data_IF_547937604774
#
_entry.id   IF_547937604774
#
_cell.length_a   1.000
_cell.length_b   1.000
_cell.length_c   1.000
_cell.angle_alpha   90.00
_cell.angle_beta   90.00
_cell.angle_gamma   90.00
#
_symmetry.space_group_name_H-M   'P 1'
#
loop_
_entity.id
_entity.type
_entity.pdbx_description
1 polymer ?
#
# COMPACT_ATOMS: atom_id res chain seq x y z
N UNK A 1 34.59 -37.55 -32.31
CA UNK A 1 33.61 -36.88 -33.08
C UNK A 1 32.35 -37.17 -31.92
N UNK A 2 32.18 -36.09 -30.90
CA UNK A 2 30.96 -36.37 -30.37
C UNK A 2 30.86 -34.68 -29.29
N UNK A 3 30.07 -33.97 -30.32
CA UNK A 3 29.50 -32.68 -30.22
C UNK A 3 28.65 -32.33 -29.15
N UNK A 4 29.07 -31.82 -28.05
CA UNK A 4 28.72 -31.36 -26.64
C UNK A 4 27.26 -30.13 -26.71
N UNK A 5 25.92 -30.58 -27.22
CA UNK A 5 24.80 -30.01 -26.86
C UNK A 5 25.11 -28.85 -25.50
N UNK A 6 25.50 -27.68 -25.58
CA UNK A 6 25.09 -26.80 -24.54
C UNK A 6 23.15 -26.64 -24.11
N UNK A 7 22.60 -27.01 -23.60
CA UNK A 7 21.67 -26.23 -23.40
C UNK A 7 21.06 -25.06 -23.10
N UNK A 8 20.95 -23.90 -23.56
CA UNK A 8 20.77 -22.25 -23.63
C UNK A 8 20.13 -22.02 -22.45
N UNK A 9 20.69 -22.26 -20.78
CA UNK A 9 19.52 -21.32 -19.54
C UNK A 9 18.93 -20.30 -19.90
N UNK A 10 18.02 -20.08 -20.94
CA UNK A 10 17.60 -18.81 -21.25
C UNK A 10 16.28 -18.92 -20.08
N UNK A 11 16.86 -17.77 -18.66
CA UNK A 11 16.23 -17.51 -18.04
C UNK A 11 15.27 -16.07 -18.36
N UNK A 12 14.18 -16.74 -18.90
CA UNK A 12 13.31 -15.68 -18.93
C UNK A 12 12.84 -14.79 -17.94
N UNK A 13 13.15 -14.08 -17.43
CA UNK A 13 12.79 -13.04 -17.31
C UNK A 13 11.21 -12.79 -16.84
N UNK A 14 10.49 -13.71 -16.28
CA UNK A 14 9.08 -13.70 -16.64
C UNK A 14 8.85 -12.30 -15.42
N UNK A 15 7.83 -11.68 -15.90
CA UNK A 15 7.51 -10.30 -15.28
C UNK A 15 6.58 -10.90 -14.23
N UNK A 16 7.60 -10.52 -12.70
CA UNK A 16 6.95 -11.13 -11.47
C UNK A 16 4.91 -10.56 -12.16
N UNK A 17 4.19 -11.29 -11.26
CA UNK A 17 2.97 -10.88 -11.35
C UNK A 17 3.38 -9.54 -10.08
N UNK A 18 2.02 -8.30 -10.68
CA UNK A 18 1.86 -7.79 -9.28
C UNK A 18 1.20 -7.93 -8.70
N UNK A 19 2.19 -7.15 -7.46
CA UNK A 19 1.38 -7.27 -5.80
C UNK A 19 0.06 -7.84 -6.01
N UNK A 20 -1.11 -6.58 -6.29
CA UNK A 20 -2.42 -7.15 -6.47
C UNK A 20 -2.82 -8.46 -6.87
N UNK A 21 -2.20 -8.43 -8.21
CA UNK A 21 -2.80 -9.86 -8.86
C UNK A 21 -2.62 -11.00 -8.12
N UNK A 22 -1.36 -11.00 -7.21
CA UNK A 22 -0.98 -12.26 -6.21
C UNK A 22 -2.14 -12.18 -5.26
N UNK A 23 -2.17 -10.89 -4.87
CA UNK A 23 -3.31 -10.37 -3.71
C UNK A 23 -5.04 -11.13 -3.70
N UNK A 24 -5.08 -10.96 -5.51
CA UNK A 24 -6.45 -11.47 -6.15
C UNK A 24 -6.36 -12.82 -5.73
N UNK A 25 -5.43 -13.36 -6.20
CA UNK A 25 -5.19 -15.16 -6.33
C UNK A 25 -5.23 -15.48 -4.61
N UNK A 26 -5.62 -14.93 -3.58
CA UNK A 26 -5.87 -15.37 -2.47
C UNK A 26 -4.90 -16.36 -1.50
N UNK A 27 -3.13 -16.73 -1.75
CA UNK A 27 -3.29 -17.56 -1.18
C UNK A 27 -1.66 -17.43 -1.04
N UNK A 28 -1.00 -16.11 -0.71
CA UNK A 28 0.28 -15.99 -0.85
C UNK A 28 0.45 -14.72 0.63
N UNK A 29 0.84 -15.62 1.61
CA UNK A 29 1.19 -14.70 3.04
C UNK A 29 2.45 -13.81 2.79
N UNK A 30 3.41 -13.98 1.42
CA UNK A 30 4.30 -12.90 1.33
C UNK A 30 3.66 -11.81 0.82
N UNK A 31 2.65 -11.75 0.08
CA UNK A 31 1.83 -10.53 -0.93
C UNK A 31 1.00 -10.13 -0.18
N UNK A 32 0.54 -10.95 1.69
CA UNK A 32 0.26 -9.56 2.43
C UNK A 32 1.25 -9.52 3.24
N UNK A 33 2.16 -9.87 3.56
CA UNK A 33 3.53 -8.61 3.84
C UNK A 33 3.68 -7.80 3.30
N UNK A 34 3.72 -7.90 2.27
CA UNK A 34 4.30 -7.00 1.39
C UNK A 34 3.34 -5.85 1.29
N UNK A 35 2.02 -6.25 1.00
CA UNK A 35 1.02 -4.88 1.48
C UNK A 35 0.57 -4.29 2.68
N UNK A 36 1.19 -5.25 3.76
CA UNK A 36 1.31 -4.63 5.17
C UNK A 36 2.36 -3.56 4.88
N UNK A 37 3.95 -3.95 4.54
CA UNK A 37 5.06 -3.11 4.74
C UNK A 37 4.81 -2.07 3.56
N UNK A 38 3.34 -2.33 2.27
CA UNK A 38 3.44 -0.93 1.56
C UNK A 38 2.81 0.23 2.03
N UNK A 39 1.70 -0.74 2.60
CA UNK A 39 0.73 0.38 2.58
C UNK A 39 0.03 0.47 4.26
N UNK A 40 0.69 -0.40 5.24
CA UNK A 40 0.15 -0.50 6.34
C UNK A 40 0.82 1.21 7.47
N UNK A 41 1.55 1.54 7.08
CA UNK A 41 2.13 2.35 7.84
C UNK A 41 1.48 3.75 7.43
N UNK A 42 0.94 4.01 6.01
CA UNK A 42 -0.24 5.08 5.67
C UNK A 42 -1.13 5.12 6.28
N UNK A 43 -2.23 3.73 6.30
CA UNK A 43 -3.48 3.88 6.61
C UNK A 43 -3.20 4.18 8.14
N UNK A 44 -2.00 3.80 9.11
CA UNK A 44 -2.02 4.12 10.47
C UNK A 44 -1.99 5.77 10.86
N UNK A 45 -1.24 6.38 9.69
CA UNK A 45 -0.88 7.36 9.76
C UNK A 45 -2.38 8.53 9.90
N UNK A 46 -2.95 7.89 8.80
CA UNK A 46 -4.08 8.70 8.81
C UNK A 46 -5.86 8.45 10.16
N UNK A 47 -5.33 7.31 10.20
CA UNK A 47 -5.80 6.50 11.48
C UNK A 47 -5.98 7.47 12.88
N UNK A 48 -4.14 7.38 13.24
CA UNK A 48 -3.91 8.19 14.33
C UNK A 48 -4.55 9.94 14.16
N UNK A 49 -4.02 10.14 12.91
CA UNK A 49 -3.94 11.72 12.45
C UNK A 49 -6.00 11.92 12.96
N UNK A 50 -6.65 11.18 12.70
CA UNK A 50 -8.15 10.98 13.26
C UNK A 50 -8.61 10.67 14.30
N UNK A 51 -7.45 11.04 15.11
CA UNK A 51 -7.50 10.88 16.49
C UNK A 51 -7.59 9.26 17.25
N UNK A 52 -7.71 8.46 16.50
CA UNK A 52 -7.36 6.77 16.77
C UNK A 52 -6.14 6.49 17.80
N UNK A 53 -6.27 6.00 18.87
CA UNK A 53 -4.87 5.54 19.39
C UNK A 53 -4.75 4.25 18.86
N UNK A 54 -3.10 4.00 18.79
CA UNK A 54 -2.27 3.25 18.23
C UNK A 54 -2.77 1.57 17.88
N UNK A 55 -3.46 1.64 19.16
CA UNK A 55 -4.06 0.02 19.29
C UNK A 55 -5.36 0.11 18.15
N UNK A 56 -6.22 0.56 18.32
CA UNK A 56 -7.19 1.51 17.40
C UNK A 56 -6.62 1.29 15.93
N UNK A 57 -5.58 1.88 15.58
CA UNK A 57 -4.83 2.50 14.11
C UNK A 57 -4.54 1.34 13.56
N UNK A 58 -3.95 0.46 14.49
CA UNK A 58 -3.51 -1.08 14.19
C UNK A 58 -5.23 -1.92 13.39
N UNK A 59 -5.79 -1.85 14.09
CA UNK A 59 -7.03 -2.48 14.08
C UNK A 59 -7.68 -2.09 12.89
N UNK A 60 -7.83 -0.41 12.02
CA UNK A 60 -8.38 -0.28 11.18
C UNK A 60 -7.26 -0.38 10.14
N UNK A 61 -6.11 -1.15 10.37
CA UNK A 61 -4.90 -1.25 9.45
C UNK A 61 -5.79 -3.06 8.76
N UNK A 62 -5.77 -3.63 10.00
CA UNK A 62 -6.02 -4.65 10.07
C UNK A 62 -7.20 -5.49 8.67
N UNK A 63 -8.10 -4.26 9.39
CA UNK A 63 -9.99 -4.13 8.97
C UNK A 63 -9.61 -3.91 7.22
N UNK A 64 -8.85 -2.62 7.19
CA UNK A 64 -8.84 -2.46 5.85
C UNK A 64 -8.24 -3.53 4.93
N UNK A 65 -7.04 -4.06 5.25
CA UNK A 65 -6.52 -5.18 4.72
C UNK A 65 -7.69 -6.64 4.24
N UNK A 66 -8.51 -6.83 5.82
CA UNK A 66 -9.40 -8.16 5.15
C UNK A 66 -10.41 -7.05 4.11
N UNK A 67 -11.08 -6.65 4.26
CA UNK A 67 -11.62 -5.45 2.71
C UNK A 67 -11.09 -5.72 2.01
N UNK A 68 -9.78 -5.36 1.84
CA UNK A 68 -9.05 -5.41 0.39
C UNK A 68 -9.14 -6.65 0.29
N UNK A 69 -8.80 -8.06 1.16
CA UNK A 69 -9.56 -9.18 0.55
C UNK A 69 -9.98 -9.80 -0.08
N UNK A 70 -11.35 -9.25 0.31
CA UNK A 70 -12.96 -9.86 0.05
C UNK A 70 -13.27 -8.99 -1.17
N UNK A 71 -12.77 -7.30 -1.24
CA UNK A 71 -12.98 -6.70 -2.45
C UNK A 71 -12.22 -6.33 -3.29
N UNK A 72 -11.03 -7.17 -3.39
CA UNK A 72 -9.91 -6.75 -4.75
C UNK A 72 -10.05 -7.95 -5.54
N UNK A 73 -10.79 -8.92 -5.46
CA UNK A 73 -11.41 -10.03 -6.63
C UNK A 73 -12.31 -9.19 -7.30
N UNK A 74 -13.24 -8.71 -7.00
CA UNK A 74 -14.12 -7.65 -7.72
C UNK A 74 -14.01 -6.67 -8.51
N UNK A 75 -13.12 -5.95 -7.67
CA UNK A 75 -12.41 -4.43 -7.91
C UNK A 75 -12.07 -4.50 -9.75
N UNK A 76 -12.96 -3.88 -10.50
CA UNK A 76 -12.57 -3.61 -11.59
C UNK A 76 -11.78 -1.99 -11.28
N UNK A 77 -10.96 -2.33 -11.97
CA UNK A 77 -10.08 -1.24 -12.67
C UNK A 77 -9.96 -0.16 -14.05
N UNK A 78 -11.23 0.86 -13.25
CA UNK A 78 -11.43 2.15 -14.45
C UNK A 78 -10.72 2.96 -13.82
N UNK A 79 -9.47 3.54 -14.82
CA UNK A 79 -9.00 5.02 -14.40
C UNK A 79 -9.80 6.09 -14.50
N UNK A 80 -10.93 6.32 -15.30
CA UNK A 80 -11.64 7.22 -15.11
C UNK A 80 -12.57 6.96 -14.43
N UNK A 81 -13.18 6.08 -13.23
CA UNK A 81 -13.81 5.73 -12.34
C UNK A 81 -13.45 5.64 -11.19
N UNK A 82 -12.66 5.11 -10.92
CA UNK A 82 -11.38 4.83 -9.44
C UNK A 82 -10.26 4.38 -9.86
N UNK A 83 -9.31 4.96 -9.32
CA UNK A 83 -7.86 4.76 -8.93
C UNK A 83 -7.87 3.56 -7.63
N UNK A 84 -6.85 3.05 -7.65
CA UNK A 84 -6.36 1.70 -6.51
C UNK A 84 -6.25 2.86 -5.30
N UNK A 85 -5.31 3.79 -5.37
CA UNK A 85 -5.28 4.79 -4.32
C UNK A 85 -6.29 5.24 -3.84
N UNK A 86 -7.24 6.30 -4.25
CA UNK A 86 -7.99 6.62 -4.39
C UNK A 86 -9.62 5.79 -3.32
N UNK A 87 -9.59 4.27 -4.17
CA UNK A 87 -10.08 3.43 -3.50
C UNK A 87 -9.78 2.84 -2.37
N UNK A 88 -8.78 2.47 -2.03
CA UNK A 88 -7.82 2.11 -0.72
C UNK A 88 -8.23 3.67 0.29
N UNK A 89 -8.29 4.58 0.14
CA UNK A 89 -8.66 5.55 1.23
C UNK A 89 -9.39 5.47 1.24
N UNK A 90 -11.20 5.12 0.34
CA UNK A 90 -11.87 5.19 0.84
C UNK A 90 -12.85 4.14 1.59
N UNK A 91 -11.86 3.08 1.84
CA UNK A 91 -12.15 1.52 2.65
C UNK A 91 -11.11 1.81 3.86
N UNK A 92 -10.15 2.68 3.91
CA UNK A 92 -9.35 3.15 5.46
C UNK A 92 -10.47 4.45 5.84
N UNK A 93 -10.74 5.20 4.84
CA UNK A 93 -11.59 5.97 5.60
C UNK A 93 -13.09 5.80 6.21
N UNK A 94 -13.54 4.65 5.70
CA UNK A 94 -14.52 3.56 5.77
C UNK A 94 -14.35 3.62 6.86
N UNK A 95 -13.26 2.53 7.35
CA UNK A 95 -12.63 1.76 8.74
C UNK A 95 -12.62 2.60 9.73
N UNK A 96 -11.99 4.04 9.70
CA UNK A 96 -11.42 4.67 10.03
C UNK A 96 -12.91 5.71 11.49
N UNK A 97 -13.91 5.94 10.24
CA UNK A 97 -15.13 6.10 10.43
C UNK A 97 -15.98 5.04 11.98
N UNK A 98 -15.93 3.72 11.06
CA UNK A 98 -16.36 2.87 12.03
C UNK A 98 -15.83 2.50 13.18
N UNK A 99 -14.20 3.01 13.49
CA UNK A 99 -13.97 2.66 15.16
C UNK A 99 -14.12 3.90 15.87
N UNK A 100 -14.51 5.16 15.01
CA UNK A 100 -14.56 6.11 15.57
C UNK A 100 -15.99 5.96 16.34
N UNK A 101 -16.89 5.45 15.75
CA UNK A 101 -18.50 5.19 16.06
C UNK A 101 -18.26 3.98 16.85
N UNK A 102 -17.57 2.62 17.01
CA UNK A 102 -17.37 2.04 18.02
C UNK A 102 -16.79 2.82 19.32
N UNK A 103 -15.92 3.72 19.39
CA UNK A 103 -15.44 4.40 20.76
C UNK A 103 -16.46 5.08 21.15
N UNK A 104 -17.04 5.91 20.40
CA UNK A 104 -18.04 6.84 21.00
C UNK A 104 -19.53 6.16 21.35
N UNK A 105 -19.91 5.38 20.85
CA UNK A 105 -20.72 3.95 21.34
C UNK A 105 -20.23 3.42 23.06
N UNK A 106 -19.17 2.74 22.90
CA UNK A 106 -18.53 2.62 24.20
C UNK A 106 -18.71 3.27 25.27
N UNK A 107 -18.43 4.54 25.16
CA UNK A 107 -18.03 6.38 25.74
C UNK A 107 -19.52 6.44 26.36
N UNK A 108 -20.30 6.07 25.81
CA UNK A 108 -21.75 6.28 25.67
C UNK A 108 -22.51 4.97 26.93
N UNK A 109 -22.10 4.14 26.73
CA UNK A 109 -22.24 2.76 27.51
C UNK A 109 -21.63 3.30 28.77
N UNK A 110 -20.25 3.50 29.00
CA UNK A 110 -19.79 3.13 30.04
C UNK A 110 -19.95 4.36 30.88
N UNK A 111 -20.34 5.39 30.45
CA UNK A 111 -21.08 6.55 31.24
C UNK A 111 -22.95 6.42 31.81
N UNK A 112 -23.49 5.67 30.56
CA UNK A 112 -24.98 4.90 31.09
C UNK A 112 -24.77 3.50 32.46
N UNK A 113 -23.38 3.04 33.12
CA UNK A 113 -22.92 2.26 33.66
C UNK A 113 -22.74 2.58 35.23
N UNK A 114 -23.55 2.95 35.43
CA UNK A 114 -23.61 3.12 37.47
C UNK A 114 -23.87 1.58 36.85
N UNK A 115 -23.54 0.76 38.48
CA UNK A 115 -23.33 -0.92 38.14
C UNK A 115 -24.83 -1.46 38.10
N UNK A 116 -25.25 -1.65 37.39
CA UNK A 116 -26.68 -2.67 37.22
C UNK A 116 -26.63 -3.87 36.49
N UNK A 117 -26.08 -5.03 36.95
CA UNK A 117 -25.77 -6.41 36.74
C UNK A 117 -27.50 -7.27 35.40
N UNK A 118 -26.53 -7.43 34.44
CA UNK A 118 -27.58 -7.74 33.08
C UNK A 118 -27.09 -7.39 31.62
N UNK A 119 -26.78 -8.59 31.30
CA UNK A 119 -26.73 -9.49 29.92
C UNK A 119 -26.36 -8.10 28.62
N UNK A 120 -25.50 -8.07 27.90
CA UNK A 120 -25.28 -7.26 26.66
C UNK A 120 -25.37 -8.64 25.69
N UNK A 121 -26.54 -8.39 24.79
CA UNK A 121 -25.97 -8.96 23.65
C UNK A 121 -25.33 -8.28 22.51
N UNK A 122 -24.57 -9.66 22.16
CA UNK A 122 -23.34 -9.61 21.17
C UNK A 122 -23.74 -9.42 19.73
N UNK A 123 -24.38 -8.03 19.45
CA UNK A 123 -24.76 -8.19 17.82
C UNK A 123 -23.13 -8.50 16.94
N UNK A 124 -22.86 -9.07 16.38
CA UNK A 124 -22.48 -9.98 15.29
C UNK A 124 -22.68 -9.03 14.58
N UNK A 125 -21.77 -7.84 14.07
CA UNK A 125 -22.24 -7.70 12.62
C UNK A 125 -22.35 -8.09 11.47
N UNK A 126 -23.25 -8.52 11.18
CA UNK A 126 -23.56 -8.94 10.12
C UNK A 126 -23.40 -8.20 8.64
N UNK A 127 -21.75 -8.65 8.06
CA UNK A 127 -21.23 -7.25 7.25
C UNK A 127 -22.15 -8.09 5.87
N UNK A 128 -23.20 -8.86 5.79
CA UNK A 128 -23.37 -9.29 3.94
C UNK A 128 -24.56 -8.34 3.36
N UNK A 129 -24.99 -7.62 4.35
CA UNK A 129 -26.26 -6.54 3.85
C UNK A 129 -25.24 -4.80 2.88
N UNK A 130 -24.01 -4.29 2.72
CA UNK A 130 -23.62 -3.78 2.59
C UNK A 130 -22.80 -3.34 1.09
N UNK A 131 -23.14 -4.34 0.41
CA UNK A 131 -22.51 -3.88 -1.29
C UNK A 131 -23.24 -3.00 -1.96
N UNK A 132 -23.75 -2.07 -1.63
CA UNK A 132 -24.56 -1.22 -2.45
C UNK A 132 -24.17 0.46 -1.57
N UNK A 133 -22.84 1.17 -2.24
CA UNK A 133 -22.80 2.66 -2.09
C UNK A 133 -21.35 2.75 -1.60
N UNK A 134 -20.42 2.92 -2.14
CA UNK A 134 -19.67 3.60 -1.97
C UNK A 134 -19.85 4.98 -2.09
N UNK A 135 -21.15 5.09 -2.35
CA UNK A 135 -21.93 7.29 -1.98
C UNK A 135 -22.51 7.51 -0.92
N UNK A 136 -22.22 6.83 0.02
CA UNK A 136 -22.85 6.88 1.57
C UNK A 136 -22.11 8.18 2.41
N UNK A 137 -22.67 9.44 2.17
CA UNK A 137 -22.55 10.37 2.71
C UNK A 137 -21.23 10.39 3.76
N UNK A 138 -20.49 11.35 3.16
CA UNK A 138 -18.94 11.47 4.08
C UNK A 138 -19.47 11.60 6.03
N UNK A 139 -19.53 11.14 6.51
CA UNK A 139 -19.62 11.87 8.32
C UNK A 139 -18.26 13.33 8.27
N UNK A 140 -19.38 13.72 8.57
CA UNK A 140 -18.60 15.40 8.79
C UNK A 140 -17.29 15.48 9.84
N UNK A 141 -17.50 14.27 10.81
CA UNK A 141 -16.55 14.09 11.93
C UNK A 141 -15.35 13.24 11.25
N UNK A 142 -14.76 13.17 10.37
CA UNK A 142 -14.16 12.57 9.63
C UNK A 142 -13.25 13.28 8.79
N UNK A 143 -12.16 14.26 9.22
CA UNK A 143 -11.22 14.79 7.74
C UNK A 143 -11.32 14.29 6.98
N UNK A 144 -11.33 15.71 5.83
CA UNK A 144 -11.19 15.15 3.99
C UNK A 144 -9.47 15.27 3.93
N UNK A 145 -9.41 13.84 4.05
CA UNK A 145 -7.78 13.59 3.76
C UNK A 145 -7.09 13.68 1.95
N UNK A 146 -8.06 14.53 1.55
CA UNK A 146 -7.80 14.15 -0.37
C UNK A 146 -5.96 14.50 -0.62
N UNK A 147 -5.92 15.91 -0.32
CA UNK A 147 -4.86 15.90 -1.58
C UNK A 147 -4.04 15.49 0.11
N UNK A 148 -4.05 15.56 1.46
CA UNK A 148 -2.77 15.13 2.04
C UNK A 148 -2.48 13.35 2.10
N UNK A 149 -3.59 12.71 1.74
CA UNK A 149 -3.65 11.21 1.71
C UNK A 149 -2.66 11.54 -0.19
N UNK A 150 -2.70 11.92 -0.69
CA UNK A 150 -2.14 12.40 -2.24
C UNK A 150 -0.46 12.79 -2.08
N UNK A 151 -0.65 13.49 -1.36
CA UNK A 151 1.37 13.47 -0.95
C UNK A 151 2.12 12.61 0.43
N UNK A 152 0.75 12.41 0.82
CA UNK A 152 1.52 10.63 1.65
C UNK A 152 1.69 9.71 1.11
N UNK A 153 0.98 9.13 0.02
CA UNK A 153 1.04 8.15 -0.72
C UNK A 153 1.97 8.64 -1.97
N UNK A 154 2.55 9.52 -2.25
CA UNK A 154 3.68 9.58 -2.95
C UNK A 154 4.80 9.47 -1.60
N UNK A 155 5.05 9.84 -1.07
CA UNK A 155 5.98 9.89 -0.21
C UNK A 155 6.38 8.61 0.21
N UNK A 156 5.10 7.60 0.35
CA UNK A 156 5.17 6.01 1.20
C UNK A 156 5.69 5.58 -0.05
N UNK A 157 5.53 5.29 -1.40
CA UNK A 157 5.86 4.89 -2.15
C UNK A 157 7.00 5.02 -2.43
N UNK A 158 7.80 6.62 -2.50
CA UNK A 158 9.28 6.90 -2.97
C UNK A 158 9.73 5.88 -1.53
N UNK A 159 9.44 6.10 0.12
CA UNK A 159 10.26 5.39 0.69
C UNK A 159 10.12 3.67 0.90
N UNK A 160 9.26 3.24 0.02
CA UNK A 160 9.55 1.88 -0.26
C UNK A 160 10.29 1.66 -1.43
N UNK A 161 10.01 2.39 -1.84
CA UNK A 161 11.59 2.54 -3.18
C UNK A 161 12.59 2.54 -2.97
N UNK A 162 13.54 2.97 -2.31
CA UNK A 162 14.10 3.31 -1.39
C UNK A 162 14.87 1.89 -0.80
N UNK A 163 14.03 1.54 0.21
CA UNK A 163 13.78 0.60 0.99
C UNK A 163 14.48 -0.61 -0.04
N UNK A 164 13.47 -0.83 -0.93
CA UNK A 164 13.96 -2.44 -2.23
C UNK A 164 15.35 -1.55 -2.84
N UNK A 165 15.76 -0.84 -3.43
CA UNK A 165 16.42 -0.75 -3.76
C UNK A 165 18.12 -0.57 -3.10
N UNK A 166 17.93 0.33 -2.09
CA UNK A 166 18.80 -0.49 -0.38
C UNK A 166 18.88 -1.62 -0.21
N UNK A 167 18.33 -2.57 -0.58
CA UNK A 167 17.86 -4.03 -0.56
C UNK A 167 19.12 -4.41 -1.78
N UNK A 168 19.75 -4.19 -2.76
CA UNK A 168 19.77 -4.04 -4.15
C UNK A 168 21.35 -3.67 -4.70
N UNK A 169 21.56 -2.43 -3.59
CA UNK A 169 23.10 -1.85 -3.90
C UNK A 169 24.05 -2.21 -2.46
N UNK A 170 24.81 -1.97 -2.94
CA UNK A 170 26.21 -1.73 -2.08
C UNK A 170 26.36 -1.09 -0.81
N UNK A 171 26.40 -2.30 0.10
CA UNK A 171 26.13 -0.83 1.50
C UNK A 171 27.20 0.31 1.62
N UNK A 172 28.50 0.51 0.57
CA UNK A 172 29.06 1.16 0.87
C UNK A 172 28.76 2.63 -0.76
N UNK A 173 27.74 2.36 -1.39
CA UNK A 173 26.92 2.76 -2.18
C UNK A 173 25.95 3.49 -1.48
N UNK A 174 25.48 2.63 -0.47
CA UNK A 174 23.94 3.61 0.40
C UNK A 174 24.96 4.30 0.87
N UNK A 175 25.85 4.14 1.94
CA UNK A 175 26.52 5.31 2.64
C UNK A 175 26.91 6.42 1.93
N UNK A 176 27.36 5.92 0.62
CA UNK A 176 27.44 7.59 0.08
C UNK A 176 26.16 8.17 0.33
N UNK A 177 25.27 7.40 -0.54
CA UNK A 177 23.79 8.60 -0.22
C UNK A 177 23.01 8.39 0.64
N UNK A 178 23.43 8.44 1.78
CA UNK A 178 22.30 8.17 3.44
C UNK A 178 23.59 9.33 3.64
N UNK A 179 24.87 9.63 3.38
CA UNK A 179 25.40 10.71 3.95
C UNK A 179 25.25 11.79 3.09
N UNK A 180 25.01 12.26 1.56
CA UNK A 180 24.77 13.04 1.04
C UNK A 180 23.08 13.82 0.87
N UNK A 181 22.17 12.81 0.69
CA UNK A 181 21.10 12.72 0.31
C UNK A 181 19.76 12.73 1.76
N UNK A 182 20.56 12.20 2.50
CA UNK A 182 19.46 12.03 3.94
C UNK A 182 20.21 12.78 5.03
N UNK A 183 21.49 12.88 5.50
CA UNK A 183 22.01 13.82 6.14
C UNK A 183 22.80 15.37 6.01
N UNK A 184 22.02 15.43 4.66
CA UNK A 184 22.67 16.35 3.77
C UNK A 184 24.33 17.10 4.07
N UNK A 185 24.98 15.90 4.48
CA UNK A 185 26.73 16.43 4.45
C UNK A 185 27.10 17.14 3.25
N UNK A 186 28.34 18.48 3.08
CA UNK A 186 28.56 18.42 1.91
C UNK A 186 29.35 17.06 0.98
N UNK A 187 29.28 17.79 -0.48
CA UNK A 187 30.11 15.99 -0.91
C UNK A 187 31.42 16.22 -0.71
N UNK A 188 32.34 17.13 -0.18
CA UNK A 188 33.69 17.46 -0.08
C UNK A 188 33.93 16.58 1.12
N UNK A 189 33.38 16.23 2.05
CA UNK A 189 33.18 16.12 3.56
C UNK A 189 32.85 14.44 3.54
N UNK A 190 31.68 13.97 2.63
CA UNK A 190 31.49 13.01 2.31
C UNK A 190 32.54 12.42 1.20
N UNK A 191 33.48 12.82 0.81
CA UNK A 191 34.66 12.33 -0.16
C UNK A 191 35.74 12.24 0.83
N UNK A 192 35.80 13.29 1.60
CA UNK A 192 37.08 13.32 2.86
C UNK A 192 37.14 11.61 3.90
N UNK A 193 35.85 12.04 4.23
CA UNK A 193 35.32 10.49 5.24
C UNK A 193 35.02 9.35 4.28
N UNK A 194 35.13 9.14 3.79
CA UNK A 194 35.36 7.95 3.17
C UNK A 194 36.12 7.32 1.85
N UNK A 195 37.14 8.24 1.88
CA UNK A 195 38.41 8.25 1.01
C UNK A 195 38.12 8.01 -0.87
N UNK A 196 37.63 9.04 -1.10
CA UNK A 196 36.49 8.80 -2.46
C UNK A 196 36.66 10.04 -3.12
N UNK A 197 36.48 10.11 -4.46
CA UNK A 197 36.64 11.28 -5.23
C UNK A 197 34.92 12.15 -5.31
N UNK A 198 35.14 13.66 -5.14
CA UNK A 198 33.71 14.22 -4.92
C UNK A 198 33.03 13.47 -6.19
N UNK A 199 33.53 13.86 -7.27
CA UNK A 199 32.95 13.01 -8.57
C UNK A 199 32.34 11.83 -8.77
N UNK A 200 32.72 10.71 -7.90
CA UNK A 200 32.20 9.35 -7.54
C UNK A 200 30.66 10.21 -6.41
N UNK A 201 30.86 10.70 -5.34
CA UNK A 201 29.79 10.80 -4.61
C UNK A 201 28.51 11.40 -5.30
N UNK A 202 28.86 12.56 -6.24
CA UNK A 202 27.91 12.74 -7.89
C UNK A 202 27.17 11.91 -8.54
N UNK A 203 27.97 10.93 -8.65
CA UNK A 203 27.70 9.99 -9.92
C UNK A 203 27.29 8.62 -8.92
N UNK A 204 26.89 8.45 -7.58
CA UNK A 204 26.66 7.24 -6.61
C UNK A 204 25.09 7.94 -6.70
N UNK A 205 25.14 9.38 -5.86
CA UNK A 205 23.98 10.05 -5.50
C UNK A 205 22.90 10.03 -7.40
N UNK A 206 23.55 10.08 -8.43
CA UNK A 206 22.61 10.09 -9.79
C UNK A 206 22.09 8.37 -9.93
N UNK A 207 23.28 7.64 -9.64
CA UNK A 207 22.64 6.22 -9.64
C UNK A 207 21.60 6.09 -9.21
N UNK A 208 21.55 6.31 -7.81
CA UNK A 208 20.82 5.82 -7.21
C UNK A 208 19.28 6.60 -7.16
N UNK A 209 19.34 7.61 -7.04
CA UNK A 209 18.29 8.88 -7.14
C UNK A 209 17.15 7.71 -8.48
N UNK A 210 18.41 7.87 -9.21
CA UNK A 210 17.45 7.09 -10.70
C UNK A 210 16.96 6.18 -10.47
N UNK A 211 17.70 5.22 -9.80
CA UNK A 211 16.80 3.63 -9.61
C UNK A 211 15.73 4.15 -8.56
N UNK A 212 16.07 4.74 -7.80
CA UNK A 212 14.95 4.99 -6.76
C UNK A 212 13.24 5.64 -7.42
N UNK A 213 13.54 6.93 -8.44
CA UNK A 213 12.64 6.85 -9.75
C UNK A 213 12.15 5.90 -10.17
N UNK A 214 12.66 5.02 -10.83
CA UNK A 214 12.65 3.95 -11.40
C UNK A 214 11.62 2.97 -10.83
N UNK A 215 12.25 2.68 -9.35
CA UNK A 215 11.13 1.76 -8.83
C UNK A 215 9.96 2.47 -8.17
N UNK A 216 9.88 3.56 -7.74
CA UNK A 216 8.83 4.09 -7.63
C UNK A 216 7.72 4.52 -8.93
N UNK A 217 8.29 4.56 -10.08
CA UNK A 217 7.62 4.69 -11.22
C UNK A 217 6.93 2.88 -11.11
N UNK A 218 7.19 2.41 -11.44
CA UNK A 218 7.39 0.54 -10.87
C UNK A 218 5.99 0.20 -10.43
N UNK A 219 6.51 0.80 -9.35
CA UNK A 219 5.56 0.51 -7.71
C UNK A 219 3.71 0.74 -8.48
N UNK A 220 3.83 2.49 -9.12
CA UNK A 220 2.83 3.13 -8.97
C UNK A 220 2.20 1.90 -10.41
N UNK A 221 2.66 1.65 -11.34
CA UNK A 221 2.09 1.06 -13.08
C UNK A 221 1.90 -0.24 -12.21
N UNK A 222 2.68 -0.99 -10.95
CA UNK A 222 2.15 -2.24 -11.03
C UNK A 222 0.85 -2.50 -10.13
N UNK A 223 0.50 -1.25 -9.59
CA UNK A 223 -0.54 -0.75 -8.70
C UNK A 223 -2.08 -0.52 -9.75
N UNK A 224 -1.98 -0.01 -10.91
CA UNK A 224 -2.43 0.53 -11.87
C UNK A 224 -3.15 -0.51 -12.89
N UNK A 225 -2.01 -1.40 -13.01
CA UNK A 225 -1.82 -2.67 -13.97
C UNK A 225 -2.54 -3.88 -13.68
N UNK A 226 -2.46 -4.30 -12.06
CA UNK A 226 -3.07 -4.96 -11.83
C UNK A 226 -4.44 -4.99 -11.77
N UNK A 227 -4.68 -3.62 -11.55
CA UNK A 227 -6.21 -3.07 -11.86
C UNK A 227 -6.56 -3.49 -13.52
N UNK A 228 -6.02 -3.00 -14.54
CA UNK A 228 -6.37 -3.01 -15.20
C UNK A 228 -6.51 -4.31 -15.91
N UNK A 229 -5.64 -5.12 -15.76
CA UNK A 229 -5.93 -6.53 -16.22
C UNK A 229 -7.26 -7.46 -17.02
N UNK A 230 -8.29 -7.36 -15.85
CA UNK A 230 -9.73 -7.89 -15.89
C UNK A 230 -10.65 -7.45 -16.26
N UNK A 231 -9.97 -5.87 -17.17
CA UNK A 231 -11.08 -5.41 -18.06
C UNK A 231 -11.30 -5.84 -19.46
N UNK A 232 -10.17 -7.11 -19.54
CA UNK A 232 -10.35 -7.51 -21.01
C UNK A 232 -10.58 -9.08 -20.91
N UNK A 233 -10.87 -9.30 -19.54
CA UNK A 233 -11.15 -11.10 -19.69
C UNK A 233 -12.38 -11.16 -19.56
N UNK A 234 -13.80 -10.02 -19.14
CA UNK A 234 -14.67 -10.19 -19.46
C UNK A 234 -15.07 -10.96 -21.02
N UNK A 235 -15.62 -12.03 -21.78
CA UNK A 235 -15.56 -12.42 -22.89
C UNK A 235 -17.56 -11.71 -22.75
N UNK A 236 -18.19 -11.31 -23.63
CA UNK A 236 -19.20 -10.75 -24.32
C UNK A 236 -20.04 -11.84 -25.00
N UNK A 237 -20.09 -13.11 -24.09
CA UNK A 237 -20.80 -14.22 -24.30
C UNK A 237 -22.57 -14.15 -23.49
N UNK A 238 -23.48 -13.73 -23.60
CA UNK A 238 -24.71 -14.07 -23.70
C UNK A 238 -25.30 -12.43 -24.74
N UNK A 239 -25.32 -12.93 -25.78
CA UNK A 239 -26.81 -12.66 -27.05
C UNK A 239 -26.18 -13.70 -27.91
N UNK A 240 -27.31 -14.56 -27.99
CA UNK A 240 -27.52 -15.41 -29.42
C UNK A 240 -28.32 -16.70 -28.79
N UNK A 241 -29.35 -16.41 -29.21
CA UNK A 241 -30.02 -17.50 -29.76
C UNK A 241 -32.03 -17.51 -29.09
N UNK A 242 -32.70 -17.25 -29.88
CA UNK A 242 -33.95 -17.67 -29.86
C UNK A 242 -35.19 -17.12 -29.25
#
# INVERSE_FOLDING_TARGET
MSAGTNPGNGTSLGTRPSLLNRLKAGDDAASWQEFYRTYGGLIRFFAERAGLTADEAEEVVQETAIGVARRLPEFVYDPKVCRFKTWLLNLARWRIQDQLRKRRSNEKLAGLIAPSTGDTPIRSSDDTAQTATVERIADPSVPEFGAEWDEAWERNLFARALEIVRGRIDARQFQIFDLYVTKNWPPEDVARTLGISVARVYLTKHRISAAVIKETRRLEKQVEQAAAARTQETPASAHGSA
#
